data_IF_515552174743
#
_entry.id   IF_515552174743
#
_cell.length_a   1.000
_cell.length_b   1.000
_cell.length_c   1.000
_cell.angle_alpha   90.00
_cell.angle_beta   90.00
_cell.angle_gamma   90.00
#
_symmetry.space_group_name_H-M   'P 1'
#
loop_
_entity.id
_entity.type
_entity.pdbx_description
1 polymer ?
#
# COMPACT_ATOMS: atom_id res chain seq x y z
N UNK A 1 -8.27 -46.18 -57.33
CA UNK A 1 -6.96 -46.12 -56.89
C UNK A 1 -6.47 -45.23 -56.07
N UNK A 2 -7.04 -45.72 -54.19
CA UNK A 2 -7.17 -44.90 -53.56
C UNK A 2 -5.94 -44.97 -52.70
N UNK A 3 -5.57 -43.67 -51.72
CA UNK A 3 -5.29 -43.81 -50.38
C UNK A 3 -3.92 -44.81 -49.55
N UNK A 4 -3.21 -44.89 -49.79
CA UNK A 4 -2.09 -45.63 -48.72
C UNK A 4 -2.08 -45.05 -47.15
N UNK A 5 -2.78 -45.12 -45.96
CA UNK A 5 -2.87 -44.92 -45.16
C UNK A 5 -1.39 -45.64 -44.23
N UNK A 6 -1.07 -44.75 -43.75
CA UNK A 6 0.70 -45.73 -43.16
C UNK A 6 0.52 -45.00 -41.42
N UNK A 7 -0.08 -45.69 -40.71
CA UNK A 7 0.20 -46.01 -39.00
C UNK A 7 1.59 -45.90 -39.04
N UNK A 8 2.22 -44.82 -38.11
CA UNK A 8 3.57 -45.01 -37.33
C UNK A 8 2.86 -44.32 -36.04
N UNK A 9 2.66 -45.43 -34.96
CA UNK A 9 3.24 -45.02 -33.31
C UNK A 9 4.55 -44.84 -33.02
N UNK A 10 4.77 -43.89 -32.77
CA UNK A 10 5.72 -43.88 -31.26
C UNK A 10 5.63 -43.35 -30.41
N UNK A 11 6.04 -44.44 -29.36
CA UNK A 11 5.76 -44.33 -28.15
C UNK A 11 6.89 -43.27 -27.48
N UNK A 12 6.21 -41.85 -26.55
CA UNK A 12 7.66 -41.81 -25.71
C UNK A 12 6.86 -41.28 -24.31
N UNK A 13 7.24 -41.97 -23.82
CA UNK A 13 7.28 -42.52 -22.19
C UNK A 13 7.30 -40.65 -21.76
N UNK A 14 6.58 -40.06 -20.98
CA UNK A 14 7.05 -39.01 -20.42
C UNK A 14 7.27 -38.69 -19.01
N UNK A 15 8.51 -38.93 -18.69
CA UNK A 15 9.27 -38.78 -17.24
C UNK A 15 8.49 -37.75 -16.94
N UNK A 16 8.27 -38.26 -15.69
CA UNK A 16 7.56 -37.52 -14.70
C UNK A 16 8.94 -36.31 -13.86
N UNK A 17 8.56 -35.24 -14.51
CA UNK A 17 9.61 -34.19 -13.98
C UNK A 17 8.10 -32.90 -13.88
N UNK A 18 7.34 -32.87 -13.42
CA UNK A 18 5.95 -32.09 -12.96
C UNK A 18 6.50 -30.85 -12.22
N UNK A 19 7.72 -30.12 -13.11
CA UNK A 19 8.03 -28.53 -12.69
C UNK A 19 6.66 -27.94 -12.46
N UNK A 20 6.19 -27.49 -11.40
CA UNK A 20 5.03 -26.16 -11.16
C UNK A 20 5.64 -25.62 -11.74
N UNK A 21 4.40 -24.97 -13.47
CA UNK A 21 5.00 -23.94 -14.21
C UNK A 21 4.22 -22.97 -13.63
N UNK A 22 4.49 -22.02 -12.97
CA UNK A 22 3.93 -20.82 -12.35
C UNK A 22 3.36 -20.21 -13.96
N UNK A 23 2.17 -19.72 -14.16
CA UNK A 23 1.67 -19.31 -15.49
C UNK A 23 2.02 -18.35 -15.42
N UNK A 24 2.20 -17.55 -16.89
CA UNK A 24 2.64 -16.28 -17.01
C UNK A 24 1.64 -15.16 -16.67
N UNK A 25 2.16 -14.51 -15.57
CA UNK A 25 1.70 -13.21 -14.75
C UNK A 25 0.50 -12.36 -15.34
N UNK A 26 1.38 -12.10 -16.81
CA UNK A 26 0.34 -11.49 -17.76
C UNK A 26 -1.11 -11.88 -17.98
N UNK A 27 -1.23 -13.01 -18.45
CA UNK A 27 -2.50 -13.44 -18.96
C UNK A 27 -3.83 -13.32 -17.56
N UNK A 28 -2.95 -13.91 -16.10
CA UNK A 28 -4.37 -13.75 -14.89
C UNK A 28 -4.44 -11.70 -15.01
N UNK A 29 -3.38 -11.31 -14.99
CA UNK A 29 -3.60 -9.90 -14.49
C UNK A 29 -4.74 -9.05 -15.50
N UNK A 30 -4.69 -9.61 -16.70
CA UNK A 30 -5.63 -8.52 -18.03
C UNK A 30 -6.92 -9.41 -17.24
N UNK A 31 -7.22 -10.38 -16.55
CA UNK A 31 -8.61 -10.65 -16.31
C UNK A 31 -9.28 -9.75 -14.99
N UNK A 32 -8.30 -9.57 -14.71
CA UNK A 32 -8.45 -8.51 -13.33
C UNK A 32 -8.95 -7.01 -14.19
N UNK A 33 -9.34 -6.32 -15.46
CA UNK A 33 -9.28 -5.84 -15.69
C UNK A 33 -10.85 -5.55 -15.12
N UNK A 34 -11.43 -4.39 -14.57
CA UNK A 34 -12.66 -4.60 -14.51
C UNK A 34 -13.57 -2.79 -14.76
N UNK A 35 -14.76 -2.74 -15.21
CA UNK A 35 -15.24 -1.65 -15.90
C UNK A 35 -14.51 0.11 -15.28
N UNK A 36 -13.85 0.68 -16.28
CA UNK A 36 -13.06 1.43 -15.66
C UNK A 36 -11.71 1.46 -15.71
N UNK A 37 -10.95 0.56 -14.43
CA UNK A 37 -9.88 0.45 -14.33
C UNK A 37 -8.87 -0.13 -15.52
N UNK A 38 -7.58 0.37 -15.29
CA UNK A 38 -6.63 -0.29 -16.54
C UNK A 38 -5.74 -0.32 -15.69
N UNK A 39 -4.51 -1.60 -16.38
CA UNK A 39 -3.66 -1.90 -15.76
C UNK A 39 -2.05 -1.61 -16.64
N UNK A 40 -1.37 -1.27 -16.91
CA UNK A 40 -0.21 -0.68 -17.02
C UNK A 40 1.20 -1.22 -16.59
N UNK A 41 1.64 -2.05 -17.71
CA UNK A 41 3.51 -2.83 -17.15
C UNK A 41 4.14 -2.24 -18.38
N UNK A 42 5.00 -1.50 -18.25
CA UNK A 42 5.70 -0.64 -18.84
C UNK A 42 7.32 -1.82 -19.77
N UNK A 43 7.56 -2.57 -19.01
CA UNK A 43 8.26 -3.93 -19.10
C UNK A 43 7.47 -5.46 -18.91
N UNK A 44 6.99 -5.73 -19.31
CA UNK A 44 6.22 -6.91 -19.32
C UNK A 44 7.42 -8.36 -18.84
N UNK A 45 8.30 -8.32 -19.73
CA UNK A 45 9.49 -9.18 -19.98
C UNK A 45 9.93 -8.91 -18.42
N UNK A 46 10.44 -7.84 -17.80
CA UNK A 46 11.10 -7.57 -16.86
C UNK A 46 10.34 -8.12 -15.44
N UNK A 47 8.79 -7.45 -15.37
CA UNK A 47 7.66 -8.02 -14.50
C UNK A 47 7.81 -9.52 -14.44
N UNK A 48 7.91 -10.48 -15.81
CA UNK A 48 7.78 -11.74 -15.91
C UNK A 48 8.65 -12.71 -15.23
N UNK A 49 9.97 -12.16 -15.50
CA UNK A 49 11.12 -12.38 -15.04
C UNK A 49 10.83 -12.14 -13.09
N UNK A 50 11.01 -10.88 -12.36
CA UNK A 50 10.77 -10.89 -11.06
C UNK A 50 9.40 -11.76 -10.29
N UNK A 51 8.63 -11.94 -11.24
CA UNK A 51 7.42 -12.64 -10.81
C UNK A 51 7.56 -14.37 -10.96
N UNK A 52 8.93 -14.83 -11.56
CA UNK A 52 8.81 -16.07 -11.33
C UNK A 52 10.19 -16.47 -10.77
N UNK A 53 10.94 -15.61 -10.59
CA UNK A 53 11.69 -15.19 -8.50
C UNK A 53 10.75 -15.37 -7.57
N UNK A 54 10.09 -14.73 -7.10
CA UNK A 54 8.78 -15.08 -6.73
C UNK A 54 8.41 -16.17 -6.46
N UNK A 55 7.74 -16.61 -7.40
CA UNK A 55 7.23 -18.30 -7.53
C UNK A 55 8.06 -18.99 -7.10
N UNK A 56 9.38 -19.13 -7.52
CA UNK A 56 10.23 -20.17 -7.15
C UNK A 56 10.78 -20.21 -5.78
N UNK A 57 10.81 -18.45 -5.20
CA UNK A 57 10.98 -18.78 -3.85
C UNK A 57 10.22 -19.18 -2.90
N UNK A 58 8.75 -18.44 -3.13
CA UNK A 58 7.24 -18.94 -2.56
C UNK A 58 7.29 -17.84 -1.40
N UNK A 59 5.97 -18.31 -0.79
CA UNK A 59 5.27 -17.09 0.16
C UNK A 59 6.05 -17.11 1.50
N UNK A 60 6.91 -17.94 1.61
CA UNK A 60 7.72 -18.16 2.68
C UNK A 60 9.23 -16.69 3.15
N UNK A 61 9.65 -16.70 1.60
CA UNK A 61 10.45 -15.26 1.71
C UNK A 61 9.58 -14.09 1.39
N UNK A 62 8.21 -14.01 1.15
CA UNK A 62 8.07 -12.71 1.33
C UNK A 62 7.30 -11.70 1.96
N UNK A 63 7.90 -10.57 1.93
CA UNK A 63 6.79 -9.84 2.74
C UNK A 63 6.07 -8.40 1.84
N UNK A 64 5.68 -7.93 2.59
CA UNK A 64 4.35 -7.07 1.80
C UNK A 64 4.59 -5.30 2.76
N UNK A 65 5.05 -4.43 1.88
CA UNK A 65 5.09 -3.15 2.28
C UNK A 65 4.09 -2.41 1.55
N UNK A 66 3.08 -1.64 2.08
CA UNK A 66 1.78 -0.92 1.51
C UNK A 66 1.79 0.27 2.34
N UNK A 67 2.10 1.65 1.43
CA UNK A 67 1.07 2.78 2.14
C UNK A 67 -0.35 2.21 2.42
N UNK A 68 -1.23 3.47 3.04
CA UNK A 68 -2.46 3.27 4.05
C UNK A 68 -3.05 3.80 2.93
N UNK A 69 -3.18 5.17 3.13
CA UNK A 69 -4.15 6.31 2.31
C UNK A 69 -3.95 6.37 1.29
N UNK A 70 -5.37 5.92 0.32
CA UNK A 70 -5.47 5.60 -0.95
C UNK A 70 -4.78 4.61 -1.77
N UNK A 71 -4.06 3.57 -1.10
CA UNK A 71 -3.39 3.02 -1.60
C UNK A 71 -4.13 1.53 -1.21
N UNK A 72 -4.38 1.74 0.24
CA UNK A 72 -5.20 0.37 1.19
C UNK A 72 -7.00 0.74 0.75
N UNK A 73 -7.07 2.07 1.24
CA UNK A 73 -8.02 3.06 1.35
C UNK A 73 -8.56 3.64 0.19
N UNK A 74 -9.69 3.82 -0.62
CA UNK A 74 -10.18 4.10 -1.80
C UNK A 74 -9.74 5.45 -1.84
N UNK A 75 -9.78 5.79 -3.24
CA UNK A 75 -9.44 7.54 -3.66
C UNK A 75 -11.12 7.93 -3.48
N UNK A 76 -12.00 7.19 -4.16
CA UNK A 76 -13.44 7.59 -4.42
C UNK A 76 -14.61 6.87 -3.10
N UNK A 77 -15.45 7.29 -3.28
CA UNK A 77 -16.37 6.71 -2.48
C UNK A 77 -17.43 6.32 -3.51
N UNK A 78 -18.58 5.89 -3.67
CA UNK A 78 -19.33 4.99 -4.03
C UNK A 78 -20.58 6.31 -4.86
N UNK A 79 -20.32 7.79 -4.26
CA UNK A 79 -20.78 8.44 -4.96
C UNK A 79 -20.16 9.15 -5.67
N UNK A 80 -18.63 9.31 -5.88
CA UNK A 80 -17.58 9.56 -6.21
C UNK A 80 -17.11 10.88 -5.93
N UNK A 81 -17.18 11.41 -4.58
CA UNK A 81 -16.66 12.20 -3.73
C UNK A 81 -15.36 11.56 -3.32
N UNK A 82 -14.43 12.64 -3.27
CA UNK A 82 -12.84 12.38 -2.42
C UNK A 82 -13.16 11.45 -1.19
N UNK A 83 -12.90 10.37 -0.59
CA UNK A 83 -12.82 9.96 0.77
C UNK A 83 -11.58 10.26 1.68
N UNK A 84 -11.42 10.67 2.73
CA UNK A 84 -10.48 11.14 3.82
C UNK A 84 -9.04 10.43 4.13
N UNK A 85 -8.38 11.33 3.79
CA UNK A 85 -6.85 10.69 4.53
C UNK A 85 -6.86 10.46 6.13
N UNK A 86 -6.21 9.75 6.48
CA UNK A 86 -5.74 9.46 7.98
C UNK A 86 -6.28 11.41 8.35
N UNK A 87 -5.00 12.20 8.10
CA UNK A 87 -5.18 13.69 8.30
C UNK A 87 -6.52 14.14 8.30
N UNK A 88 -7.28 13.85 7.03
CA UNK A 88 -8.53 14.80 6.94
C UNK A 88 -9.60 13.97 7.67
N UNK A 89 -9.36 12.61 8.08
CA UNK A 89 -10.36 12.27 9.13
C UNK A 89 -10.64 13.10 10.61
N UNK A 90 -9.42 13.51 11.05
CA UNK A 90 -9.52 14.25 11.96
C UNK A 90 -9.61 15.42 11.39
N UNK A 91 -8.82 16.24 10.30
CA UNK A 91 -9.11 17.94 9.96
C UNK A 91 -10.08 18.18 9.06
N UNK A 92 -11.28 17.25 9.42
CA UNK A 92 -12.44 17.34 8.49
C UNK A 92 -13.46 17.23 9.22
N UNK A 93 -13.63 16.85 10.55
CA UNK A 93 -14.57 15.88 11.57
C UNK A 93 -15.40 16.93 11.87
N UNK A 94 -16.61 16.39 11.96
CA UNK A 94 -17.65 17.12 12.66
C UNK A 94 -17.30 16.74 14.33
N UNK A 95 -16.62 16.19 14.73
CA UNK A 95 -16.52 16.32 15.81
C UNK A 95 -15.43 16.92 16.33
N UNK A 96 -14.74 17.67 16.13
CA UNK A 96 -13.67 18.71 15.86
C UNK A 96 -14.31 19.91 15.78
N UNK A 97 -13.73 20.76 16.65
CA UNK A 97 -14.00 22.55 16.57
C UNK A 97 -13.81 22.66 14.50
N UNK A 98 -15.37 23.75 14.44
CA UNK A 98 -15.42 24.11 13.03
C UNK A 98 -13.43 24.85 12.63
N UNK A 99 -12.73 25.26 13.44
CA UNK A 99 -12.11 26.01 13.16
C UNK A 99 -10.43 25.27 12.85
N UNK A 100 -10.74 23.98 13.12
CA UNK A 100 -10.16 22.77 12.63
C UNK A 100 -10.29 22.92 10.99
N UNK A 101 -11.13 22.60 10.97
CA UNK A 101 -11.33 22.55 9.16
C UNK A 101 -10.64 23.84 8.47
N UNK A 102 -10.96 24.89 9.42
CA UNK A 102 -10.47 26.15 8.58
C UNK A 102 -8.37 26.01 8.34
N UNK A 103 -8.02 25.93 9.61
CA UNK A 103 -6.74 25.61 9.81
C UNK A 103 -6.24 24.71 8.78
N UNK A 104 -6.54 23.44 8.16
CA UNK A 104 -6.33 22.93 7.15
C UNK A 104 -6.76 23.51 5.58
N UNK A 105 -7.51 23.92 5.31
CA UNK A 105 -7.72 24.66 3.97
C UNK A 105 -7.13 25.40 3.95
N UNK A 106 -6.67 26.37 5.26
CA UNK A 106 -5.25 27.09 4.85
C UNK A 106 -3.79 26.52 4.54
N UNK A 107 -3.79 25.48 5.26
CA UNK A 107 -2.79 24.42 5.09
C UNK A 107 -2.45 24.14 3.06
N UNK A 108 -3.65 23.24 2.96
CA UNK A 108 -3.73 22.71 2.00
C UNK A 108 -3.67 24.24 0.72
N UNK A 109 -4.31 25.11 0.89
CA UNK A 109 -4.18 26.17 -0.55
C UNK A 109 -2.68 26.62 0.05
N UNK A 110 -1.97 26.55 0.89
CA UNK A 110 -0.50 26.59 1.06
C UNK A 110 0.80 25.77 0.10
N UNK A 111 -0.01 25.02 0.83
CA UNK A 111 1.27 23.56 0.60
C UNK A 111 0.75 22.89 -0.92
N UNK A 112 -0.22 22.36 -1.00
CA UNK A 112 -0.56 21.82 -2.16
C UNK A 112 0.00 22.35 -3.35
N UNK A 113 -0.43 23.52 -3.97
CA UNK A 113 0.43 24.08 -4.91
C UNK A 113 2.06 23.55 -5.23
N UNK A 114 2.78 23.87 -4.01
CA UNK A 114 4.20 23.47 -4.06
C UNK A 114 4.45 22.02 -4.47
N UNK A 115 3.59 21.23 -4.16
CA UNK A 115 3.78 19.70 -4.62
C UNK A 115 4.09 19.62 -5.74
N UNK A 116 3.51 20.19 -6.69
CA UNK A 116 3.57 20.15 -8.24
C UNK A 116 4.19 21.33 -8.88
N UNK A 117 4.90 22.00 -8.39
CA UNK A 117 5.51 23.26 -8.49
C UNK A 117 6.76 22.44 -9.80
N UNK A 118 6.86 23.13 -10.64
CA UNK A 118 7.78 22.01 -11.68
C UNK A 118 9.26 22.55 -11.50
N UNK A 119 9.58 24.05 -11.07
CA UNK A 119 10.92 24.73 -11.06
C UNK A 119 11.54 24.15 -9.74
N UNK A 120 10.75 23.30 -8.81
CA UNK A 120 11.48 23.21 -7.34
C UNK A 120 12.24 21.92 -6.86
N UNK A 121 12.77 22.09 -6.66
CA UNK A 121 14.26 20.83 -6.49
C UNK A 121 13.46 19.72 -5.17
N UNK A 122 13.62 18.61 -5.71
CA UNK A 122 13.71 17.39 -4.68
C UNK A 122 13.82 17.87 -2.94
N UNK A 123 15.36 18.80 -2.87
CA UNK A 123 15.23 19.31 -1.40
C UNK A 123 14.33 20.40 -0.98
N UNK A 124 14.09 21.57 -1.90
CA UNK A 124 13.13 22.34 -1.32
C UNK A 124 11.70 21.66 -1.05
N UNK A 125 11.04 21.21 -1.79
CA UNK A 125 10.20 20.25 -2.22
C UNK A 125 10.13 19.16 -0.79
N UNK A 126 11.35 18.86 -0.42
CA UNK A 126 11.15 17.91 0.42
C UNK A 126 11.13 19.05 2.11
N UNK A 127 11.59 19.88 2.09
CA UNK A 127 12.17 20.88 3.08
C UNK A 127 10.12 21.74 3.05
N UNK A 128 9.65 21.94 2.30
CA UNK A 128 8.06 22.45 2.23
C UNK A 128 6.45 21.35 2.61
N UNK A 129 7.20 20.39 2.66
CA UNK A 129 6.58 19.04 3.20
C UNK A 129 6.57 18.97 4.31
N UNK A 130 7.88 18.63 4.82
CA UNK A 130 8.23 18.84 6.43
C UNK A 130 7.31 20.27 7.26
N UNK A 131 7.26 21.03 6.19
CA UNK A 131 6.63 22.23 7.53
C UNK A 131 5.06 21.99 7.52
N UNK A 132 4.57 21.46 5.88
CA UNK A 132 3.33 21.13 6.31
C UNK A 132 2.83 20.40 6.94
N UNK A 133 3.50 18.97 7.34
CA UNK A 133 3.27 17.98 8.55
C UNK A 133 3.28 18.51 9.70
N UNK A 134 4.67 19.12 9.79
CA UNK A 134 4.88 19.97 11.10
C UNK A 134 3.56 20.62 11.42
N UNK A 135 3.09 21.83 10.60
CA UNK A 135 2.02 22.71 10.84
C UNK A 135 0.30 21.83 10.83
N UNK A 136 0.33 20.94 10.14
CA UNK A 136 -0.83 20.06 10.42
C UNK A 136 -0.59 19.46 11.88
N UNK A 137 0.26 18.74 12.44
CA UNK A 137 0.31 18.54 13.82
C UNK A 137 0.08 19.06 14.50
N UNK A 138 1.28 20.50 14.76
CA UNK A 138 0.79 21.36 15.52
C UNK A 138 -0.58 22.01 15.83
N UNK A 139 -1.00 21.85 14.75
CA UNK A 139 -2.87 22.51 14.71
C UNK A 139 -3.29 21.32 15.75
N UNK A 140 -3.06 20.19 16.05
CA UNK A 140 -3.91 19.19 16.18
C UNK A 140 -3.61 19.37 18.05
N UNK A 141 -2.08 19.80 17.94
CA UNK A 141 -1.81 19.68 19.61
C UNK A 141 -2.21 20.76 20.34
N UNK A 142 -2.42 22.07 19.67
CA UNK A 142 -2.94 23.26 20.23
C UNK A 142 -4.25 23.10 19.85
N UNK A 143 -5.25 22.60 19.68
CA UNK A 143 -6.64 22.11 19.82
C UNK A 143 -6.32 21.50 20.64
N UNK A 144 -6.05 20.48 20.99
CA UNK A 144 -5.54 19.71 22.41
C UNK A 144 -6.67 18.38 21.96
N UNK A 145 -6.10 17.55 20.73
CA UNK A 145 -7.08 16.49 20.24
C UNK A 145 -7.40 15.66 21.52
N UNK A 146 -8.40 14.79 21.99
CA UNK A 146 -8.20 13.67 22.61
C UNK A 146 -8.71 12.45 21.79
N UNK A 147 -8.21 11.36 22.89
CA UNK A 147 -8.14 10.21 21.81
C UNK A 147 -9.59 9.38 21.99
N UNK A 148 -10.70 10.15 22.63
CA UNK A 148 -11.82 10.12 22.80
C UNK A 148 -12.77 10.43 20.77
N UNK A 149 -11.80 11.64 20.62
CA UNK A 149 -12.18 12.38 19.45
C UNK A 149 -11.73 11.87 18.43
N UNK A 150 -10.33 11.30 18.47
CA UNK A 150 -10.16 10.08 17.45
C UNK A 150 -10.68 9.39 17.10
N UNK A 151 -10.98 8.49 18.20
CA UNK A 151 -12.27 7.22 18.08
C UNK A 151 -13.72 7.31 17.73
N UNK A 152 -14.30 8.58 17.82
CA UNK A 152 -15.67 9.07 17.05
C UNK A 152 -15.27 9.47 16.06
N UNK A 153 -14.18 10.60 15.88
CA UNK A 153 -14.23 10.80 14.30
C UNK A 153 -13.96 9.99 13.20
N UNK A 154 -12.79 8.78 13.50
CA UNK A 154 -12.78 7.44 12.82
C UNK A 154 -14.28 6.83 12.34
N UNK A 155 -15.25 6.62 13.48
CA UNK A 155 -16.41 6.27 13.38
C UNK A 155 -17.41 7.11 12.63
N UNK A 156 -17.41 8.62 12.73
CA UNK A 156 -18.09 9.15 11.69
C UNK A 156 -17.60 9.32 10.21
N UNK A 157 -16.22 9.36 10.37
CA UNK A 157 -15.53 9.55 8.72
C UNK A 157 -15.82 8.47 7.61
N UNK A 158 -16.40 7.25 8.16
CA UNK A 158 -16.87 6.09 7.26
C UNK A 158 -15.46 5.80 6.22
N UNK A 159 -14.37 5.71 6.68
CA UNK A 159 -13.13 4.99 5.90
C UNK A 159 -13.59 3.84 4.55
N UNK A 160 -13.30 3.88 3.79
CA UNK A 160 -13.20 3.07 2.97
C UNK A 160 -12.28 1.92 2.26
N UNK A 161 -12.31 0.92 2.59
CA UNK A 161 -10.92 0.41 1.93
C UNK A 161 -11.20 -0.40 0.41
N UNK A 162 -10.20 -0.48 0.08
CA UNK A 162 -10.96 -0.92 -1.25
C UNK A 162 -11.30 -2.56 -1.28
N UNK A 163 -11.89 -2.49 -3.00
CA UNK A 163 -11.88 -4.16 -2.53
C UNK A 163 -11.35 -5.00 -2.67
N UNK A 164 -11.39 -6.33 -2.04
CA UNK A 164 -10.18 -7.05 -1.98
C UNK A 164 -9.39 -7.19 -1.02
N UNK A 165 -9.38 -6.02 -0.07
CA UNK A 165 -8.41 -5.57 0.96
C UNK A 165 -8.53 -6.71 2.16
N UNK A 166 -9.51 -7.32 2.59
CA UNK A 166 -9.57 -8.51 3.41
C UNK A 166 -9.12 -10.19 3.28
N UNK A 167 -9.46 -10.22 1.62
CA UNK A 167 -8.79 -11.09 0.66
C UNK A 167 -7.40 -11.31 0.77
N UNK A 168 -7.31 -10.25 0.44
CA UNK A 168 -5.22 -9.91 0.43
C UNK A 168 -5.05 -10.27 2.17
N UNK A 169 -5.93 -9.45 3.13
CA UNK A 169 -5.25 -9.32 4.31
C UNK A 169 -5.67 -11.03 5.14
N UNK A 170 -6.35 -11.70 4.95
CA UNK A 170 -6.35 -12.99 4.93
C UNK A 170 -5.81 -14.23 4.71
N UNK A 171 -4.90 -14.32 3.01
CA UNK A 171 -4.24 -14.37 2.37
C UNK A 171 -2.82 -14.57 2.71
N UNK A 172 -2.29 -13.18 3.41
CA UNK A 172 -1.14 -12.64 3.95
C UNK A 172 -1.12 -13.45 5.21
N UNK A 173 -2.37 -13.24 6.21
CA UNK A 173 -2.78 -13.78 7.39
C UNK A 173 -2.05 -15.44 8.01
N UNK A 174 -2.79 -16.13 6.86
CA UNK A 174 -3.02 -17.53 6.59
C UNK A 174 -1.24 -18.38 5.97
N UNK A 175 -0.58 -17.81 5.08
CA UNK A 175 0.54 -17.60 4.94
C UNK A 175 1.72 -17.38 5.49
N UNK A 176 1.15 -16.50 7.00
CA UNK A 176 2.32 -15.67 7.97
C UNK A 176 3.38 -14.98 7.14
N UNK A 177 2.93 -14.33 6.15
CA UNK A 177 3.17 -13.29 5.54
C UNK A 177 3.16 -11.80 5.88
N UNK A 178 4.71 -11.42 6.54
CA UNK A 178 4.32 -10.13 7.36
C UNK A 178 4.00 -8.69 6.52
N UNK A 179 3.00 -8.03 6.70
CA UNK A 179 2.05 -6.99 5.96
C UNK A 179 2.77 -5.76 7.48
N UNK A 180 3.34 -4.89 6.35
CA UNK A 180 3.60 -3.69 7.19
C UNK A 180 2.70 -2.41 6.41
N UNK A 181 2.53 -1.67 7.01
CA UNK A 181 1.99 -0.45 6.42
C UNK A 181 3.02 0.52 7.22
N UNK A 182 3.20 1.41 6.18
CA UNK A 182 4.00 2.46 6.37
C UNK A 182 3.54 3.72 5.42
N UNK A 183 2.71 4.17 6.55
CA UNK A 183 1.94 5.46 5.77
C UNK A 183 2.96 6.74 6.53
N UNK A 184 2.68 8.08 5.76
CA UNK A 184 2.48 9.34 6.02
C UNK A 184 1.65 9.70 7.20
N UNK A 185 0.26 9.36 7.32
CA UNK A 185 -0.47 9.62 7.48
C UNK A 185 -0.66 10.13 9.34
N UNK A 186 -1.48 9.25 10.29
CA UNK A 186 -1.45 9.39 11.76
C UNK A 186 -1.63 8.39 12.34
N UNK A 187 -0.44 7.12 13.24
CA UNK A 187 -0.70 5.97 13.31
C UNK A 187 -2.01 5.33 14.59
N UNK A 188 -2.58 6.46 14.88
CA UNK A 188 -3.52 6.10 16.14
C UNK A 188 -4.84 6.23 15.35
N UNK A 189 -5.02 6.95 14.33
CA UNK A 189 -6.01 6.80 13.52
C UNK A 189 -6.40 5.67 12.47
N UNK A 190 -4.71 5.07 12.04
CA UNK A 190 -4.79 4.18 10.79
C UNK A 190 -5.15 3.17 12.06
N UNK A 191 -4.61 2.89 13.37
CA UNK A 191 -4.97 1.55 14.00
C UNK A 191 -6.41 1.54 14.58
N UNK A 192 -6.93 3.06 14.73
CA UNK A 192 -8.27 3.10 15.10
C UNK A 192 -9.56 2.69 13.62
N UNK A 193 -9.10 2.74 12.90
CA UNK A 193 -9.83 2.30 11.53
C UNK A 193 -9.42 0.95 11.35
N UNK A 194 -8.57 0.60 11.43
CA UNK A 194 -8.77 -1.52 11.12
C UNK A 194 -8.97 -1.77 12.40
N UNK A 195 -8.91 -1.22 13.49
CA UNK A 195 -9.62 -1.79 14.48
C UNK A 195 -10.97 -1.99 14.36
N UNK A 196 -11.53 -0.92 14.00
CA UNK A 196 -13.26 -0.75 13.61
C UNK A 196 -13.42 -1.66 12.66
N UNK A 197 -13.05 -1.72 11.69
CA UNK A 197 -13.11 -2.63 10.64
C UNK A 197 -12.87 -3.93 10.67
N UNK A 198 -12.03 -4.44 11.26
CA UNK A 198 -11.92 -5.86 12.11
C UNK A 198 -13.37 -6.31 12.80
N UNK A 199 -13.70 -5.66 13.94
CA UNK A 199 -14.57 -5.23 14.78
C UNK A 199 -15.95 -5.61 13.84
N UNK A 200 -15.92 -5.17 13.16
CA UNK A 200 -17.78 -5.00 12.62
C UNK A 200 -17.39 -6.61 11.95
N UNK A 201 -16.67 -6.97 11.66
CA UNK A 201 -16.39 -8.25 10.68
C UNK A 201 -16.77 -9.79 11.65
N UNK A 202 -16.84 -9.08 13.23
CA UNK A 202 -16.64 -10.05 13.98
C UNK A 202 -14.79 -10.75 14.86
N UNK A 203 -13.82 -10.24 14.47
CA UNK A 203 -12.61 -10.32 15.11
C UNK A 203 -12.32 -9.21 15.91
N UNK A 204 -11.56 -9.56 16.69
CA UNK A 204 -11.29 -9.00 18.19
C UNK A 204 -10.12 -7.50 17.91
N UNK A 205 -9.48 -7.64 16.75
CA UNK A 205 -8.62 -6.80 16.27
C UNK A 205 -7.86 -7.57 14.63
N UNK A 206 -7.01 -6.20 14.43
CA UNK A 206 -6.33 -6.80 13.08
C UNK A 206 -5.00 -8.12 13.29
N UNK A 207 -5.04 -9.00 11.74
CA UNK A 207 -4.18 -9.88 12.39
C UNK A 207 -3.19 -9.20 12.85
N UNK A 208 -1.99 -10.50 13.91
CA UNK A 208 -0.86 -10.27 14.33
C UNK A 208 0.31 -10.37 13.23
N UNK A 209 0.15 -10.26 11.97
CA UNK A 209 1.12 -10.24 10.79
C UNK A 209 1.64 -9.03 10.30
N UNK A 210 0.52 -7.95 10.96
CA UNK A 210 -0.16 -6.62 10.50
C UNK A 210 0.78 -6.03 11.26
N UNK A 211 1.58 -4.85 10.80
CA UNK A 211 2.33 -3.97 11.53
C UNK A 211 2.21 -2.92 11.00
N UNK A 212 2.11 -1.56 11.87
CA UNK A 212 2.10 -0.42 10.90
C UNK A 212 3.19 0.44 11.69
N UNK A 213 3.80 1.86 10.97
CA UNK A 213 4.81 2.51 10.82
C UNK A 213 4.24 3.41 10.11
N UNK A 214 3.71 5.10 11.12
CA UNK A 214 3.31 5.82 10.98
C UNK A 214 3.62 7.08 11.57
N UNK A 215 3.04 8.15 12.04
CA UNK A 215 3.26 9.34 13.28
C UNK A 215 2.49 9.37 14.53
N UNK A 216 3.39 8.86 15.32
CA UNK A 216 2.45 8.25 16.46
C UNK A 216 2.08 9.57 17.49
N UNK A 217 0.65 9.54 18.09
CA UNK A 217 0.40 10.34 18.38
C UNK A 217 0.66 10.57 20.29
N UNK A 218 1.55 11.14 20.74
CA UNK A 218 1.84 11.29 22.14
C UNK A 218 0.59 11.92 23.22
N UNK A 219 -0.04 10.48 23.71
CA UNK A 219 -1.31 11.79 24.91
C UNK A 219 -0.31 11.37 26.05
N UNK A 220 -1.15 12.54 26.63
CA UNK A 220 -0.55 12.03 28.51
C UNK A 220 -1.83 11.63 29.47
N UNK A 221 -1.25 11.67 30.46
CA UNK A 221 -2.24 10.65 31.20
C UNK A 221 -4.08 11.27 30.96
N UNK A 222 -3.85 12.38 30.92
CA UNK A 222 -5.48 12.55 30.74
C UNK A 222 -6.19 12.27 28.85
N UNK A 223 -5.67 11.47 28.76
CA UNK A 223 -5.85 11.41 27.25
C UNK A 223 -5.81 12.65 26.07
N UNK A 224 -5.44 13.45 26.17
CA UNK A 224 -5.14 14.95 25.89
C UNK A 224 -3.79 14.79 25.18
N UNK A 225 -3.77 15.00 23.58
CA UNK A 225 -2.35 15.45 22.71
C UNK A 225 -1.42 16.33 22.86
N UNK A 226 -0.53 15.55 23.20
CA UNK A 226 0.87 16.81 23.49
C UNK A 226 1.95 16.73 22.66
N UNK A 227 1.71 15.88 21.58
CA UNK A 227 2.63 15.96 20.61
C UNK A 227 3.07 14.71 19.88
N UNK A 228 4.00 14.22 19.02
CA UNK A 228 4.00 12.88 17.89
C UNK A 228 5.38 12.46 18.24
N UNK A 229 5.04 11.32 18.01
CA UNK A 229 6.62 10.61 18.84
C UNK A 229 7.51 10.10 17.41
N UNK A 230 8.72 10.48 17.62
CA UNK A 230 10.13 9.71 17.02
C UNK A 230 9.84 10.91 15.73
N UNK A 231 10.88 10.30 14.82
CA UNK A 231 11.00 11.29 13.54
C UNK A 231 9.75 11.08 12.51
N UNK A 232 9.37 12.77 11.98
CA UNK A 232 7.85 12.86 11.35
C UNK A 232 8.05 11.86 9.79
N UNK A 233 7.09 11.17 9.60
CA UNK A 233 6.92 10.87 8.15
C UNK A 233 6.16 11.48 7.10
N UNK A 234 6.70 12.07 6.32
CA UNK A 234 6.02 12.85 5.62
C UNK A 234 6.23 11.97 4.23
N UNK A 235 5.15 12.26 3.20
CA UNK A 235 5.53 11.66 1.48
C UNK A 235 6.67 11.56 0.61
N UNK A 236 7.70 12.25 1.10
CA UNK A 236 9.43 12.22 0.18
C UNK A 236 10.49 11.34 1.21
N UNK A 237 9.96 11.35 2.40
CA UNK A 237 10.46 10.91 3.44
C UNK A 237 10.58 9.68 3.67
N UNK A 238 9.40 8.52 2.89
CA UNK A 238 9.50 7.27 3.64
C UNK A 238 10.73 6.37 3.05
N UNK A 239 11.20 5.71 3.89
CA UNK A 239 12.25 4.72 3.44
C UNK A 239 12.62 3.87 4.63
N UNK A 240 13.26 2.86 4.49
CA UNK A 240 13.84 1.22 5.38
C UNK A 240 14.53 2.18 6.92
N UNK A 241 14.96 3.18 7.10
CA UNK A 241 15.81 3.22 8.07
C UNK A 241 14.72 3.75 9.64
N UNK A 242 13.55 3.48 9.17
CA UNK A 242 11.98 3.70 10.21
C UNK A 242 12.11 1.82 10.32
N UNK A 243 12.45 0.73 10.26
CA UNK A 243 12.16 -0.31 9.91
C UNK A 243 12.97 -0.78 11.01
N UNK A 244 14.59 -0.31 11.47
CA UNK A 244 15.34 -0.96 11.99
C UNK A 244 14.64 -0.63 13.53
N UNK A 245 15.19 -1.63 14.26
CA UNK A 245 14.20 -1.95 15.87
C UNK A 245 12.94 -1.86 15.79
N UNK A 246 11.92 -2.74 14.46
CA UNK A 246 10.95 -2.61 14.55
C UNK A 246 10.74 -4.12 14.70
N UNK A 247 9.79 -4.37 14.84
CA UNK A 247 8.74 -5.95 15.17
C UNK A 247 9.07 -6.64 13.66
N UNK A 248 7.98 -6.12 12.88
CA UNK A 248 8.11 -6.17 11.53
C UNK A 248 9.61 -6.07 10.94
N UNK A 249 10.56 -5.61 11.37
CA UNK A 249 12.25 -5.63 10.74
C UNK A 249 12.99 -7.10 11.17
N UNK A 250 12.76 -7.03 12.56
CA UNK A 250 13.20 -7.95 13.62
C UNK A 250 12.50 -9.84 13.11
N UNK A 251 11.38 -9.98 12.75
CA UNK A 251 10.72 -11.16 11.70
C UNK A 251 11.49 -11.07 10.68
N UNK A 252 11.42 -10.29 8.91
CA UNK A 252 11.59 -10.44 8.47
C UNK A 252 12.93 -10.86 8.14
N UNK A 253 14.24 -9.88 8.99
CA UNK A 253 15.69 -10.87 9.39
C UNK A 253 15.45 -11.84 9.85
N UNK A 254 14.92 -12.50 10.99
CA UNK A 254 15.01 -14.13 11.08
C UNK A 254 14.40 -14.56 10.51
N UNK A 255 13.21 -14.60 9.44
CA UNK A 255 12.41 -15.64 8.62
C UNK A 255 13.57 -15.42 7.10
N UNK A 256 14.50 -14.75 7.08
CA UNK A 256 15.06 -14.31 6.20
C UNK A 256 14.18 -14.11 4.77
N UNK A 257 13.60 -12.87 4.91
CA UNK A 257 12.34 -12.77 4.33
C UNK A 257 12.71 -11.71 3.10
N UNK A 258 13.16 -11.74 1.94
CA UNK A 258 13.44 -10.97 1.04
C UNK A 258 13.40 -10.71 -0.48
N UNK A 259 12.01 -11.08 -0.89
CA UNK A 259 10.78 -10.50 -1.18
C UNK A 259 10.11 -9.80 -1.35
N UNK A 260 10.13 -8.49 -1.73
CA UNK A 260 9.37 -7.42 -1.24
C UNK A 260 7.63 -6.98 -2.14
N UNK A 261 6.98 -7.21 -2.21
CA UNK A 261 5.70 -6.55 -2.57
C UNK A 261 5.28 -5.46 -1.79
N UNK A 262 5.91 -4.02 -3.01
CA UNK A 262 5.25 -2.69 -2.52
C UNK A 262 4.37 -1.99 -3.23
N UNK A 263 3.25 -1.80 -2.14
CA UNK A 263 2.11 -1.16 -2.64
C UNK A 263 2.11 0.52 -2.97
N UNK A 264 1.62 1.02 -3.23
CA UNK A 264 1.77 2.89 -2.99
C UNK A 264 0.79 3.45 -4.19
N UNK A 265 0.32 4.55 -3.63
CA UNK A 265 -0.49 5.46 -4.56
C UNK A 265 0.85 6.88 -5.06
N UNK A 266 1.87 7.35 -4.46
CA UNK A 266 2.30 8.50 -4.31
C UNK A 266 4.15 8.06 -4.90
N UNK A 267 4.56 8.95 -5.80
CA UNK A 267 5.59 8.49 -6.58
C UNK A 267 6.87 8.81 -5.47
N UNK A 268 6.26 8.83 -3.78
CA UNK A 268 7.82 9.08 -2.82
C UNK A 268 7.74 7.35 -2.04
N UNK A 269 6.48 6.74 -2.51
CA UNK A 269 6.22 5.04 -2.02
C UNK A 269 7.27 4.50 -2.61
N UNK A 270 7.80 4.51 -3.85
CA UNK A 270 8.77 3.41 -4.69
C UNK A 270 10.05 3.38 -3.72
N UNK A 271 10.23 4.40 -2.70
CA UNK A 271 11.26 4.42 -1.44
C UNK A 271 11.47 3.53 -0.20
N UNK A 272 9.96 3.03 0.28
CA UNK A 272 10.02 2.27 1.18
C UNK A 272 10.89 1.58 1.37
N UNK A 273 11.02 0.92 0.25
CA UNK A 273 12.23 -0.40 1.25
C UNK A 273 13.69 0.35 0.37
N UNK A 274 14.27 1.29 0.29
CA UNK A 274 15.05 2.41 0.18
C UNK A 274 16.19 1.99 1.43
N UNK A 275 16.99 1.73 1.76
CA UNK A 275 17.86 0.87 2.35
C UNK A 275 17.89 -0.47 2.95
N UNK A 276 16.75 -1.44 2.54
CA UNK A 276 16.81 -2.90 3.06
C UNK A 276 18.14 -3.39 1.93
N UNK A 277 18.41 -4.64 2.07
CA UNK A 277 18.96 -5.20 1.01
C UNK A 277 18.18 -6.07 0.24
N UNK A 278 18.15 -5.75 -0.89
CA UNK A 278 17.61 -6.84 -2.10
C UNK A 278 18.37 -6.36 -3.42
N UNK A 279 17.66 -7.62 -4.03
CA UNK A 279 18.46 -7.21 -5.50
C UNK A 279 17.23 -6.90 -6.41
N UNK A 280 18.09 -6.21 -7.63
CA UNK A 280 16.87 -5.31 -7.92
C UNK A 280 15.32 -5.78 -8.64
N UNK A 281 15.54 -7.25 -8.63
CA UNK A 281 14.37 -8.60 -9.09
C UNK A 281 14.16 -9.02 -7.59
N UNK A 282 14.21 -9.04 -6.85
CA UNK A 282 13.32 -8.95 -5.35
C UNK A 282 12.18 -8.42 -4.58
N UNK A 283 11.93 -6.74 -5.94
CA UNK A 283 11.19 -6.14 -5.72
C UNK A 283 10.05 -6.28 -6.42
N UNK A 284 8.57 -6.19 -6.31
CA UNK A 284 7.85 -6.18 -7.42
C UNK A 284 7.03 -4.39 -6.91
N UNK A 285 6.69 -3.65 -7.13
CA UNK A 285 6.36 -2.31 -7.41
C UNK A 285 5.02 -2.17 -8.13
N UNK A 286 3.66 -2.10 -7.16
CA UNK A 286 2.83 -1.68 -7.70
C UNK A 286 1.71 -0.26 -7.66
N UNK A 287 1.46 0.46 -8.29
CA UNK A 287 1.64 1.84 -8.35
C UNK A 287 -0.41 2.05 -7.99
N UNK A 288 -0.84 2.63 -7.64
CA UNK A 288 -2.39 3.00 -7.78
C UNK A 288 -2.09 4.76 -8.12
N UNK A 289 -2.32 4.74 -9.59
CA UNK A 289 -2.59 6.30 -9.87
C UNK A 289 -4.58 6.60 -10.03
N UNK A 290 -4.63 7.12 -8.56
CA UNK A 290 -6.04 7.45 -8.54
C UNK A 290 -6.66 8.79 -9.31
N UNK A 291 -5.69 9.41 -9.96
CA UNK A 291 -6.31 10.58 -10.43
C UNK A 291 -4.94 11.48 -11.55
N UNK A 292 -5.81 12.33 -12.48
CA UNK A 292 -4.92 12.60 -13.01
C UNK A 292 -3.95 11.98 -14.40
N UNK A 293 -4.69 11.07 -14.92
CA UNK A 293 -4.04 9.49 -15.73
C UNK A 293 -3.19 9.63 -16.32
N UNK A 294 -3.73 11.08 -17.50
CA UNK A 294 -3.34 11.22 -18.84
C UNK A 294 -1.91 11.88 -18.54
N UNK A 295 -1.87 12.74 -17.65
CA UNK A 295 -0.32 13.96 -16.81
C UNK A 295 0.45 12.89 -16.44
N UNK A 296 0.53 11.47 -15.43
CA UNK A 296 1.02 11.38 -14.79
C UNK A 296 1.46 9.66 -15.09
N UNK A 297 0.64 8.99 -15.71
CA UNK A 297 1.12 7.86 -16.00
C UNK A 297 2.53 7.58 -16.97
N UNK A 298 2.86 8.40 -17.45
CA UNK A 298 4.01 8.05 -17.60
C UNK A 298 5.64 8.04 -16.68
N UNK A 299 4.93 9.08 -15.67
CA UNK A 299 5.75 9.38 -14.36
C UNK A 299 6.04 7.95 -14.03
N UNK A 300 4.71 7.38 -13.67
CA UNK A 300 4.45 6.25 -12.68
C UNK A 300 4.71 4.44 -13.55
N UNK A 301 4.60 5.08 -14.81
CA UNK A 301 5.41 3.35 -15.57
C UNK A 301 6.87 3.22 -15.67
N UNK A 302 7.68 5.08 -14.95
CA UNK A 302 8.98 4.17 -15.28
C UNK A 302 8.93 3.84 -13.53
N UNK A 303 8.41 4.10 -12.53
CA UNK A 303 8.71 4.38 -11.13
C UNK A 303 8.20 3.23 -10.79
N UNK A 304 7.35 2.66 -11.24
CA UNK A 304 6.31 1.14 -10.76
C UNK A 304 6.54 -0.24 -11.92
N UNK A 305 6.53 -1.16 -11.36
CA UNK A 305 6.85 -2.39 -12.33
C UNK A 305 5.07 -2.84 -13.02
N UNK A 306 3.70 -2.45 -12.11
CA UNK A 306 2.64 -2.73 -12.10
C UNK A 306 2.29 -0.89 -12.56
N UNK A 307 1.49 -0.58 -12.45
CA UNK A 307 0.46 0.66 -12.40
C UNK A 307 -0.96 0.37 -12.66
N UNK A 308 -2.11 0.53 -11.79
CA UNK A 308 -3.12 0.53 -11.74
C UNK A 308 -4.01 1.38 -11.65
N UNK A 309 -5.37 2.06 -12.30
CA UNK A 309 -5.77 3.48 -12.92
C UNK A 309 -7.16 3.27 -12.27
N UNK A 310 -7.33 5.02 -12.09
CA UNK A 310 -9.33 4.87 -12.15
C UNK A 310 -9.55 3.95 -10.48
N UNK A 311 -9.38 4.56 -9.19
CA UNK A 311 -9.44 3.67 -8.06
C UNK A 311 -9.56 2.17 -7.94
N UNK A 312 -8.80 1.19 -8.85
CA UNK A 312 -8.79 0.18 -9.24
C UNK A 312 -8.89 -0.61 -7.52
N UNK A 313 -9.02 -2.19 -7.63
CA UNK A 313 -9.25 -3.00 -6.33
C UNK A 313 -8.35 -3.19 -6.24
N UNK A 314 -7.91 -4.12 -5.25
CA UNK A 314 -6.46 -5.15 -4.84
C UNK A 314 -6.72 -6.43 -5.72
N UNK A 315 -7.99 -6.65 -6.35
CA UNK A 315 -7.72 -8.16 -7.05
C UNK A 315 -6.39 -8.17 -8.11
N UNK A 316 -5.92 -7.50 -8.39
CA UNK A 316 -4.38 -7.63 -9.07
C UNK A 316 -3.38 -8.10 -7.92
N UNK A 317 -3.26 -7.82 -6.47
CA UNK A 317 -2.51 -7.85 -5.66
C UNK A 317 -3.22 -9.35 -4.65
N UNK A 318 -4.59 -9.55 -4.93
CA UNK A 318 -4.95 -10.80 -4.49
C UNK A 318 -4.77 -11.96 -5.32
N UNK A 319 -5.07 -11.47 -6.73
CA UNK A 319 -4.27 -12.78 -7.82
C UNK A 319 -3.22 -13.24 -7.82
N UNK A 320 -1.86 -12.08 -7.43
CA UNK A 320 -0.77 -12.74 -7.27
C UNK A 320 -0.77 -13.25 -6.41
N UNK A 321 -0.91 -13.18 -4.70
CA UNK A 321 -1.00 -13.15 -3.56
C UNK A 321 -1.65 -15.28 -3.94
N UNK A 322 -2.55 -14.98 -4.70
CA UNK A 322 -3.20 -16.65 -4.75
C UNK A 322 -2.51 -17.38 -5.27
N UNK A 323 -1.63 -17.25 -6.94
CA UNK A 323 -0.82 -18.00 -7.34
C UNK A 323 0.63 -18.28 -6.72
N UNK A 324 1.07 -17.39 -5.74
CA UNK A 324 2.17 -17.76 -4.96
C UNK A 324 1.50 -18.95 -3.43
N UNK A 325 0.70 -18.58 -3.39
CA UNK A 325 0.50 -19.95 -2.45
C UNK A 325 -0.12 -20.80 -3.12
N UNK A 326 -0.64 -21.14 -4.61
CA UNK A 326 -0.96 -22.73 -5.21
C UNK A 326 0.17 -23.23 -5.83
N UNK A 327 1.41 -22.52 -5.87
CA UNK A 327 2.94 -22.64 -6.44
C UNK A 327 3.31 -23.45 -5.22
N UNK A 328 3.20 -23.44 -4.16
CA UNK A 328 3.50 -24.00 -3.03
C UNK A 328 2.77 -25.18 -2.16
N UNK A 329 2.04 -25.72 -3.04
CA UNK A 329 1.20 -26.61 -2.64
C UNK A 329 1.61 -27.86 -3.56
#
# INVERSE_FOLDING_TARGET
>A
MSSITVSLAMSATPTAAAANACVSPTTPLQACNTDGSRIYIKHPERFARKWERFCRAGAKKLMVIADFDQTLTRFYDDDGDHVNSCHGVLMTSRVLDPVICDHERDLVDTFHPLTFTPTMTIEERTAHMRSWWVRAHDVLVDYKVTRAQVTAAVSQAGVLFRPGFHDVVQLLATANVPLLIFSAGIYDVIHEVLQQEFTKRGQKAPPSNMHVVSNMMDFDTDDVLQGFRGNLIHSMNKNASVLEGTEFGRQCHMEERHNILLLGDSLGDVNMANGMQFADDEIIRIGFLNHSVEERRDQYMDAFDVVLTDDATLDVVHELLRQLHLSNQ
#
